data_IF_445352265399
#
_entry.id   IF_445352265399
#
_cell.length_a   1.000
_cell.length_b   1.000
_cell.length_c   1.000
_cell.angle_alpha   90.00
_cell.angle_beta   90.00
_cell.angle_gamma   90.00
#
_symmetry.space_group_name_H-M   'P 1'
#
loop_
_entity.id
_entity.type
_entity.pdbx_description
1 polymer ?
#
# COMPACT_ATOMS: atom_id res chain seq x y z
N UNK A 1 9.69 22.70 9.99
CA UNK A 1 8.34 23.03 9.52
C UNK A 1 8.15 22.31 8.30
N UNK A 2 8.79 22.78 7.00
CA UNK A 2 8.78 22.59 5.47
C UNK A 2 8.72 21.05 5.49
N UNK A 3 9.66 19.98 5.96
CA UNK A 3 10.33 18.50 5.52
C UNK A 3 8.09 17.96 6.18
N UNK A 4 7.61 19.05 7.58
CA UNK A 4 6.43 18.24 8.07
C UNK A 4 5.31 18.30 7.20
N UNK A 5 5.26 19.24 6.46
CA UNK A 5 4.43 19.84 5.31
C UNK A 5 4.39 19.13 3.70
N UNK A 6 5.67 18.97 3.57
CA UNK A 6 5.63 17.93 2.42
C UNK A 6 4.88 16.24 2.76
N UNK A 7 5.78 15.86 3.81
CA UNK A 7 4.55 14.60 4.13
C UNK A 7 3.31 14.44 4.36
N UNK A 8 2.88 15.33 4.87
CA UNK A 8 1.14 15.44 4.88
C UNK A 8 0.79 15.84 3.36
N UNK A 9 1.13 16.56 2.48
CA UNK A 9 1.24 16.49 1.08
C UNK A 9 0.84 15.03 0.16
N UNK A 10 2.34 14.27 1.08
CA UNK A 10 2.36 13.44 -0.05
C UNK A 10 1.43 12.23 0.76
N UNK A 11 1.01 12.17 1.97
CA UNK A 11 -0.21 11.30 2.56
C UNK A 11 -1.68 11.94 2.05
N UNK A 12 -1.99 13.28 1.81
CA UNK A 12 -2.61 13.42 0.88
C UNK A 12 -3.29 13.22 -0.55
N UNK A 13 -1.43 13.27 -1.14
CA UNK A 13 -1.70 12.42 -2.48
C UNK A 13 -1.99 10.84 -2.72
N UNK A 14 -1.27 10.20 -1.52
CA UNK A 14 -1.70 8.56 -1.35
C UNK A 14 -3.32 8.56 -1.28
N UNK A 15 -3.90 9.13 -0.28
CA UNK A 15 -5.36 8.91 -0.21
C UNK A 15 -5.93 9.44 -1.21
N UNK A 16 -5.74 10.28 -1.97
CA UNK A 16 -6.23 10.48 -3.25
C UNK A 16 -6.09 8.96 -4.57
N UNK A 17 -4.83 8.86 -4.10
CA UNK A 17 -4.56 7.82 -5.14
C UNK A 17 -4.61 6.19 -4.85
N UNK A 18 -5.25 6.23 -3.82
CA UNK A 18 -5.61 4.87 -3.41
C UNK A 18 -7.42 4.79 -3.67
N UNK A 19 -8.09 5.96 -3.67
CA UNK A 19 -9.19 6.62 -3.76
C UNK A 19 -9.44 6.32 -5.16
N UNK A 20 -8.81 7.02 -5.72
CA UNK A 20 -8.60 6.56 -7.67
C UNK A 20 -8.00 5.04 -8.00
N UNK A 21 -7.59 3.93 -6.80
CA UNK A 21 -7.57 2.68 -7.36
C UNK A 21 -8.68 1.97 -7.12
N UNK A 22 -9.64 2.28 -5.83
CA UNK A 22 -10.65 1.55 -5.25
C UNK A 22 -12.14 1.43 -6.25
N UNK A 23 -12.32 3.26 -6.44
CA UNK A 23 -13.31 3.36 -7.31
C UNK A 23 -13.57 2.40 -8.57
N UNK A 24 -13.22 3.30 -9.38
CA UNK A 24 -12.73 2.98 -10.95
C UNK A 24 -13.15 1.63 -11.17
N UNK A 25 -11.81 0.62 -10.44
CA UNK A 25 -11.65 -0.68 -10.43
C UNK A 25 -12.74 -1.45 -9.79
N UNK A 26 -14.26 -1.16 -9.36
CA UNK A 26 -15.36 -1.15 -8.58
C UNK A 26 -15.11 -2.14 -6.79
N UNK A 27 -13.64 -2.10 -6.54
CA UNK A 27 -13.11 -2.95 -5.33
C UNK A 27 -14.06 -2.95 -4.20
N UNK A 28 -14.66 -1.48 -4.25
CA UNK A 28 -15.43 -1.36 -3.25
C UNK A 28 -16.68 -0.34 -4.14
N UNK A 29 -18.14 -1.18 -4.34
CA UNK A 29 -19.32 -0.73 -5.37
C UNK A 29 -19.79 0.65 -5.26
N UNK A 30 -19.39 1.59 -3.81
CA UNK A 30 -20.27 2.42 -3.59
C UNK A 30 -19.02 3.58 -3.64
N UNK A 31 -18.65 4.64 -4.54
CA UNK A 31 -17.81 5.66 -4.35
C UNK A 31 -17.92 6.47 -2.86
N UNK A 32 -16.98 6.65 -2.63
CA UNK A 32 -16.93 6.97 -0.89
C UNK A 32 -15.22 7.53 -0.43
N UNK A 33 -15.50 8.70 0.00
CA UNK A 33 -14.60 9.13 0.83
C UNK A 33 -14.06 8.95 1.70
N UNK A 34 -14.62 8.40 2.53
CA UNK A 34 -14.12 7.11 3.86
C UNK A 34 -13.06 6.63 3.71
N UNK A 35 -12.65 6.35 2.02
CA UNK A 35 -11.10 5.77 2.19
C UNK A 35 -9.93 6.64 2.04
N UNK A 36 -10.17 7.72 1.76
CA UNK A 36 -9.07 8.62 1.58
C UNK A 36 -8.94 9.31 3.59
N UNK A 37 -10.48 9.27 4.08
CA UNK A 37 -10.51 9.41 5.48
C UNK A 37 -9.43 8.52 6.40
N UNK A 38 -9.20 6.80 5.82
CA UNK A 38 -9.09 6.34 6.57
C UNK A 38 -7.56 5.81 6.41
N UNK A 39 -7.05 6.10 5.09
CA UNK A 39 -5.93 6.03 4.32
C UNK A 39 -5.09 7.19 5.15
N UNK A 40 -5.61 8.47 5.26
CA UNK A 40 -5.01 9.61 6.47
C UNK A 40 -4.80 9.30 7.94
N UNK A 41 -5.98 8.64 8.81
CA UNK A 41 -5.97 8.71 9.70
C UNK A 41 -4.82 7.07 10.57
N UNK A 42 -4.86 6.16 9.42
CA UNK A 42 -3.96 5.26 9.83
C UNK A 42 -2.34 5.09 9.07
N UNK A 43 -1.68 6.36 8.59
CA UNK A 43 -0.79 6.80 8.16
C UNK A 43 -0.30 7.88 9.10
N UNK A 44 -1.04 8.86 9.44
CA UNK A 44 -0.64 9.97 10.51
C UNK A 44 0.45 9.15 11.15
N UNK A 45 0.48 8.82 11.98
CA UNK A 45 1.38 7.99 13.04
C UNK A 45 3.24 8.05 11.95
N UNK A 46 2.97 7.95 10.88
CA UNK A 46 4.54 8.13 9.72
C UNK A 46 5.30 9.29 10.12
N UNK A 47 4.82 10.38 10.09
CA UNK A 47 5.04 11.78 10.83
C UNK A 47 6.10 11.56 11.84
N UNK A 48 6.08 10.70 12.33
CA UNK A 48 7.38 10.51 13.42
C UNK A 48 8.41 9.63 13.38
N UNK A 49 8.70 8.62 12.13
CA UNK A 49 9.54 7.93 11.75
C UNK A 49 10.49 7.64 11.52
N UNK A 50 11.49 8.99 11.22
CA UNK A 50 12.46 9.52 10.49
C UNK A 50 12.88 9.27 9.13
N UNK A 51 12.57 7.92 8.45
CA UNK A 51 12.67 7.48 7.05
C UNK A 51 11.39 8.04 6.45
N UNK A 52 10.86 9.27 6.37
CA UNK A 52 9.66 9.51 5.63
C UNK A 52 9.39 9.42 4.43
N UNK A 53 10.45 10.26 3.93
CA UNK A 53 10.01 9.73 2.36
C UNK A 53 10.02 8.52 1.72
N UNK A 54 11.42 8.14 1.97
CA UNK A 54 10.93 6.60 1.16
C UNK A 54 9.98 5.93 1.64
N UNK A 55 9.63 5.83 2.83
CA UNK A 55 8.00 5.46 3.22
C UNK A 55 7.05 5.78 2.46
N UNK A 56 6.71 7.00 2.34
CA UNK A 56 5.45 7.71 1.86
C UNK A 56 5.49 7.51 0.05
N UNK A 57 6.93 7.46 -0.79
CA UNK A 57 6.85 7.19 -1.83
C UNK A 57 6.90 5.68 -2.11
N UNK A 58 7.55 4.70 -1.40
CA UNK A 58 6.91 3.13 -1.60
C UNK A 58 5.72 2.88 -1.49
N UNK A 59 4.77 3.70 -0.40
CA UNK A 59 3.23 3.82 -0.87
C UNK A 59 2.40 3.78 -2.13
N UNK A 60 3.02 4.94 -2.75
CA UNK A 60 2.50 5.44 -3.66
C UNK A 60 2.72 5.06 -5.34
N UNK A 61 3.98 4.37 -4.99
CA UNK A 61 4.39 3.11 -6.12
C UNK A 61 3.82 2.14 -5.77
N UNK A 62 3.70 1.57 -4.82
CA UNK A 62 2.63 0.30 -4.39
C UNK A 62 1.03 0.40 -4.58
N UNK A 63 0.58 1.56 -4.57
CA UNK A 63 -0.37 1.51 -4.51
C UNK A 63 -1.12 1.86 -6.00
N UNK A 64 -0.10 2.02 -6.78
CA UNK A 64 0.07 2.13 -8.57
C UNK A 64 0.19 0.96 -9.14
N UNK A 65 1.10 0.03 -8.45
CA UNK A 65 1.48 -1.28 -8.71
C UNK A 65 -0.12 -2.27 -8.36
N UNK A 66 -0.63 -1.80 -7.52
CA UNK A 66 -1.78 -2.51 -7.07
C UNK A 66 -3.07 -1.68 -8.45
N UNK A 67 -3.34 -0.73 -8.75
CA UNK A 67 -4.41 -0.66 -9.50
C UNK A 67 -4.04 -1.21 -11.27
N UNK A 68 -2.30 -1.18 -11.40
CA UNK A 68 -2.06 -1.97 -13.05
C UNK A 68 -2.07 -3.36 -13.03
N UNK A 69 -2.27 -4.01 -11.77
CA UNK A 69 -2.41 -5.34 -11.83
C UNK A 69 -4.18 -5.73 -11.38
N UNK A 70 -4.73 -5.13 -10.78
CA UNK A 70 -6.33 -5.03 -11.08
C UNK A 70 -6.74 -4.85 -12.82
N UNK A 71 -6.47 -4.15 -13.41
CA UNK A 71 -6.34 -3.56 -14.39
C UNK A 71 -6.38 -4.92 -15.36
N UNK A 72 -5.50 -5.23 -15.10
CA UNK A 72 -5.10 -7.01 -16.40
C UNK A 72 -6.72 -7.87 -16.03
N UNK A 73 -7.84 -7.32 -15.50
CA UNK A 73 -8.96 -8.07 -15.76
C UNK A 73 -9.58 -7.22 -16.52
N UNK A 74 -9.83 -6.25 -17.08
CA UNK A 74 -10.18 -5.54 -18.13
C UNK A 74 -9.71 -4.63 -18.68
N UNK A 75 -8.50 -4.97 -19.36
CA UNK A 75 -7.91 -3.34 -20.26
C UNK A 75 -7.81 -4.58 -21.75
N UNK A 76 -8.11 -3.49 -22.48
CA UNK A 76 -7.94 -3.43 -23.72
C UNK A 76 -6.77 -3.46 -24.23
N UNK A 77 -5.69 -2.83 -23.61
CA UNK A 77 -4.36 -2.53 -23.95
C UNK A 77 -3.05 -3.58 -23.00
N UNK A 78 -3.29 -4.35 -22.61
CA UNK A 78 -2.99 -5.50 -21.40
C UNK A 78 -1.24 -5.51 -21.70
N UNK A 79 -0.64 -4.92 -23.18
CA UNK A 79 0.93 -4.98 -23.04
C UNK A 79 1.62 -3.86 -22.38
N UNK A 80 0.51 -2.66 -22.05
CA UNK A 80 1.31 -1.79 -21.61
C UNK A 80 0.64 -1.86 -20.14
N UNK A 81 -0.05 -2.35 -19.72
CA UNK A 81 -0.31 -2.36 -18.33
C UNK A 81 0.73 -3.19 -17.80
N UNK A 82 0.55 -4.83 -18.51
CA UNK A 82 2.01 -5.40 -17.93
C UNK A 82 3.17 -4.88 -18.09
N UNK A 83 3.95 -3.42 -18.95
CA UNK A 83 5.17 -2.79 -18.73
C UNK A 83 5.06 -2.07 -17.50
N UNK A 84 3.71 -1.36 -17.36
CA UNK A 84 3.88 -0.56 -16.34
C UNK A 84 3.53 -1.35 -14.43
N UNK A 85 3.34 -2.43 -14.76
CA UNK A 85 3.65 -2.82 -13.29
C UNK A 85 4.90 -3.80 -12.90
N UNK A 86 5.56 -4.48 -14.37
CA UNK A 86 7.40 -4.49 -14.25
C UNK A 86 8.42 -3.09 -13.46
N UNK A 87 7.72 -2.28 -14.63
CA UNK A 87 8.29 -0.78 -13.96
C UNK A 87 8.39 -0.28 -13.07
N UNK A 88 7.12 -0.35 -12.26
CA UNK A 88 6.89 0.37 -11.14
C UNK A 88 7.20 -0.76 -9.90
N UNK A 89 7.50 -2.21 -9.92
CA UNK A 89 8.05 -2.80 -9.15
C UNK A 89 9.93 -2.60 -9.57
N UNK A 90 9.90 -2.41 -10.54
CA UNK A 90 11.24 -2.03 -10.80
C UNK A 90 11.78 -0.27 -10.05
N UNK A 91 11.06 0.14 -9.81
CA UNK A 91 11.44 1.67 -9.20
C UNK A 91 11.75 1.55 -7.48
N UNK A 92 10.22 0.71 -7.35
CA UNK A 92 10.63 -0.12 -5.79
C UNK A 92 11.76 -0.17 -5.47
N UNK A 93 12.09 -1.57 -6.18
CA UNK A 93 13.61 -2.26 -6.03
C UNK A 93 14.41 -1.61 -5.76
N UNK A 94 14.86 -0.45 -6.99
CA UNK A 94 15.62 0.81 -6.24
C UNK A 94 15.50 1.28 -4.82
N UNK A 95 14.65 1.89 -4.52
CA UNK A 95 14.27 2.03 -3.03
C UNK A 95 14.47 1.26 -2.44
N UNK A 96 14.60 -0.10 -1.81
CA UNK A 96 15.06 -1.23 -1.17
C UNK A 96 15.14 -2.00 -2.14
N UNK A 97 16.28 -2.81 -2.21
CA UNK A 97 16.39 -3.97 -2.90
C UNK A 97 15.87 -5.37 -2.84
N UNK A 98 14.88 -5.55 -1.58
CA UNK A 98 14.27 -6.63 -0.80
C UNK A 98 12.75 -6.12 -1.69
N UNK A 99 12.21 -5.35 -2.11
CA UNK A 99 11.54 -5.08 -2.98
C UNK A 99 11.42 -5.69 -4.65
N UNK A 100 12.24 -6.27 -4.96
CA UNK A 100 12.98 -7.09 -6.00
C UNK A 100 11.74 -8.56 -5.89
N UNK A 101 11.77 -9.02 -4.45
CA UNK A 101 10.76 -10.06 -4.29
C UNK A 101 9.32 -9.85 -5.01
N UNK A 102 9.04 -8.02 -4.50
CA UNK A 102 6.93 -8.22 -5.40
C UNK A 102 7.18 -8.62 -6.51
N UNK A 103 8.69 -8.64 -7.91
CA UNK A 103 8.13 -8.76 -8.94
C UNK A 103 7.60 -10.55 -9.12
N UNK A 104 7.95 -11.62 -8.17
CA UNK A 104 6.90 -12.61 -8.43
C UNK A 104 5.50 -12.71 -7.76
N UNK A 105 4.79 -11.78 -7.04
CA UNK A 105 3.92 -11.45 -6.71
C UNK A 105 3.22 -11.04 -8.58
N UNK A 106 4.02 -9.83 -9.02
CA UNK A 106 3.32 -9.60 -10.57
C UNK A 106 3.44 -10.84 -11.32
N UNK A 107 4.39 -11.25 -11.19
CA UNK A 107 4.49 -12.44 -12.26
C UNK A 107 3.00 -13.60 -11.96
N UNK A 108 2.56 -14.09 -10.65
CA UNK A 108 2.33 -14.97 -10.49
C UNK A 108 0.38 -14.35 -10.21
N UNK A 109 0.45 -13.06 -10.85
CA UNK A 109 -0.75 -12.42 -10.88
C UNK A 109 -1.49 -12.14 -12.44
N UNK A 110 -0.17 -12.35 -13.53
CA UNK A 110 -0.30 -13.05 -14.74
C UNK A 110 -0.97 -13.92 -14.55
N UNK A 111 -0.01 -15.25 -14.42
CA UNK A 111 -1.00 -16.36 -14.08
C UNK A 111 -2.71 -16.59 -13.61
N UNK A 112 -2.92 -15.51 -12.31
CA UNK A 112 -3.70 -15.81 -11.58
C UNK A 112 -4.92 -14.92 -12.72
N UNK A 113 -4.78 -13.61 -13.47
CA UNK A 113 -5.49 -12.82 -14.43
C UNK A 113 -5.80 -13.77 -15.95
N UNK A 114 -5.28 -15.25 -15.90
CA UNK A 114 -5.40 -15.52 -16.95
C UNK A 114 -4.88 -14.55 -18.33
N UNK A 115 -3.89 -14.08 -18.05
CA UNK A 115 -2.98 -12.83 -19.02
C UNK A 115 -1.33 -13.59 -19.00
N UNK A 116 -1.09 -14.78 -19.32
CA UNK A 116 0.26 -14.99 -18.95
C UNK A 116 0.63 -15.70 -20.35
N UNK A 117 1.53 -14.89 -20.91
CA UNK A 117 1.90 -15.31 -22.84
C UNK A 117 3.24 -14.91 -22.42
N UNK A 118 4.44 -16.02 -23.09
CA UNK A 118 6.04 -15.50 -22.73
C UNK A 118 6.37 -14.34 -23.24
N UNK A 119 4.71 -13.68 -24.55
CA UNK A 119 5.36 -12.30 -24.79
C UNK A 119 5.22 -11.11 -23.50
N UNK A 120 4.30 -11.46 -22.80
CA UNK A 120 4.20 -10.83 -21.54
C UNK A 120 4.61 -10.57 -20.36
N UNK A 121 5.57 -12.10 -20.62
CA UNK A 121 6.46 -12.06 -19.66
C UNK A 121 7.86 -11.18 -20.17
N UNK A 122 8.31 -11.23 -21.00
CA UNK A 122 8.97 -10.31 -21.59
C UNK A 122 9.03 -8.70 -21.41
N UNK A 123 8.13 -8.70 -22.05
CA UNK A 123 7.36 -7.09 -21.82
C UNK A 123 7.36 -6.54 -20.20
N UNK A 124 7.00 -7.95 -18.99
CA UNK A 124 7.06 -7.25 -17.78
C UNK A 124 8.31 -7.27 -17.21
N UNK A 125 9.08 -8.17 -17.70
CA UNK A 125 10.77 -8.15 -17.50
C UNK A 125 11.97 -6.74 -17.65
N UNK A 126 11.31 -6.69 -19.33
CA UNK A 126 12.09 -5.55 -19.59
C UNK A 126 11.45 -4.22 -18.60
N UNK A 127 10.05 -3.90 -18.65
CA UNK A 127 10.01 -3.01 -17.82
C UNK A 127 10.20 -3.18 -16.19
N UNK A 128 10.65 -4.32 -15.22
CA UNK A 128 11.33 -4.53 -14.37
C UNK A 128 12.75 -3.44 -14.26
N UNK A 129 13.66 -4.79 -15.46
CA UNK A 129 14.82 -4.31 -15.46
C UNK A 129 15.12 -3.08 -15.67
N UNK A 130 14.15 -1.88 -16.72
CA UNK A 130 14.44 -0.85 -17.38
C UNK A 130 14.86 0.95 -16.27
N UNK A 131 14.10 0.75 -15.09
CA UNK A 131 14.78 1.53 -14.34
C UNK A 131 16.04 1.18 -13.43
N UNK A 132 16.30 -0.06 -13.18
CA UNK A 132 17.73 -0.06 -13.04
C UNK A 132 18.69 -0.05 -13.82
N UNK A 133 18.39 -0.13 -15.55
CA UNK A 133 19.62 0.04 -16.50
C UNK A 133 19.46 1.35 -16.68
N UNK A 134 18.63 2.50 -16.27
CA UNK A 134 18.31 3.85 -16.22
C UNK A 134 19.72 4.39 -14.94
N UNK A 135 19.40 4.13 -13.63
CA UNK A 135 20.57 4.02 -12.54
C UNK A 135 21.92 4.02 -13.16
N UNK A 136 22.04 2.88 -13.82
CA UNK A 136 23.17 2.16 -13.89
C UNK A 136 23.66 3.31 -15.25
N UNK A 137 22.73 3.40 -16.18
CA UNK A 137 23.97 4.67 -17.35
C UNK A 137 23.78 6.06 -16.55
N UNK A 138 23.35 6.33 -15.93
CA UNK A 138 23.62 7.66 -14.89
C UNK A 138 25.03 7.94 -14.66
N UNK A 139 24.93 6.40 -13.65
CA UNK A 139 26.13 6.22 -13.26
C UNK A 139 27.37 6.11 -14.05
N UNK A 140 27.22 5.66 -15.08
CA UNK A 140 28.08 5.67 -16.05
C UNK A 140 28.89 6.85 -16.47
N UNK A 141 27.76 8.03 -16.70
CA UNK A 141 27.90 9.17 -16.96
C UNK A 141 28.53 10.35 -16.05
N UNK A 142 28.75 9.71 -15.02
CA UNK A 142 29.62 10.13 -13.67
C UNK A 142 28.53 11.28 -12.92
N UNK A 143 27.24 11.04 -13.29
CA UNK A 143 26.56 11.97 -12.60
C UNK A 143 25.99 11.41 -11.20
N UNK A 144 26.65 12.06 -9.95
CA UNK A 144 26.68 11.66 -9.14
C UNK A 144 25.45 12.01 -7.97
N UNK A 145 24.35 10.76 -8.29
CA UNK A 145 22.96 11.21 -7.18
C UNK A 145 23.41 11.08 -5.96
N UNK A 146 22.64 12.66 -5.33
CA UNK A 146 23.16 12.48 -4.30
C UNK A 146 22.37 11.25 -3.63
N UNK A 147 23.25 10.98 -2.16
CA UNK A 147 23.14 10.26 -1.22
C UNK A 147 21.72 9.53 -1.15
N UNK A 148 20.77 9.01 -1.73
CA UNK A 148 19.43 8.73 -1.88
C UNK A 148 18.91 9.26 -0.84
N UNK A 149 17.82 9.98 -0.45
CA UNK A 149 17.08 10.56 0.41
C UNK A 149 15.94 9.27 0.38
N UNK A 150 16.16 9.10 -0.26
CA UNK A 150 14.44 7.81 -0.74
C UNK A 150 14.82 6.57 0.14
N UNK A 151 16.39 6.05 0.40
CA UNK A 151 16.61 4.98 0.43
C UNK A 151 16.20 4.40 1.87
N UNK A 152 15.93 2.98 2.02
CA UNK A 152 14.85 3.01 3.42
C UNK A 152 16.31 2.12 4.29
N UNK A 153 17.51 3.01 4.76
CA UNK A 153 18.96 2.21 5.49
C UNK A 153 18.19 1.65 6.59
N UNK A 154 17.75 2.58 7.58
CA UNK A 154 17.57 2.63 8.80
C UNK A 154 16.83 1.34 9.01
N UNK A 155 17.58 -0.01 10.42
CA UNK A 155 16.68 -0.45 11.19
C UNK A 155 15.82 0.11 12.02
N UNK A 156 14.42 -0.28 12.09
CA UNK A 156 13.43 0.78 13.02
C UNK A 156 13.59 0.55 14.51
N UNK A 157 15.11 0.92 15.05
CA UNK A 157 15.41 1.11 16.22
C UNK A 157 14.58 1.71 17.19
N UNK A 158 13.28 2.57 16.28
CA UNK A 158 12.07 3.26 16.74
C UNK A 158 11.08 2.67 16.99
N UNK A 159 10.71 1.30 16.70
CA UNK A 159 9.46 0.77 16.65
C UNK A 159 8.49 0.33 17.83
N UNK A 160 9.67 0.12 19.33
CA UNK A 160 9.54 0.48 21.05
C UNK A 160 8.64 1.33 21.14
N UNK A 161 8.88 2.92 20.31
CA UNK A 161 8.62 4.34 20.55
C UNK A 161 7.12 4.69 19.98
N UNK A 162 7.12 3.33 18.94
CA UNK A 162 5.86 3.43 18.43
C UNK A 162 4.64 2.37 19.17
N UNK A 163 5.26 1.26 19.43
CA UNK A 163 4.20 0.17 20.31
C UNK A 163 4.06 1.02 22.02
N UNK A 164 5.03 1.34 22.46
CA UNK A 164 4.76 2.43 23.41
C UNK A 164 3.83 3.06 23.57
N UNK A 165 4.25 4.21 22.47
CA UNK A 165 3.38 5.87 22.68
C UNK A 165 1.76 5.41 21.74
N UNK A 166 2.20 4.80 20.86
CA UNK A 166 0.93 4.52 20.28
C UNK A 166 -0.20 3.50 20.51
N UNK A 167 0.15 2.73 22.04
CA UNK A 167 -0.62 1.41 22.26
C UNK A 167 -2.25 0.90 22.25
N UNK A 168 -2.67 2.14 22.32
CA UNK A 168 -4.63 2.40 22.26
C UNK A 168 -4.50 2.33 20.78
N UNK A 169 -3.95 3.22 20.10
CA UNK A 169 -4.25 3.34 18.62
C UNK A 169 -3.82 1.93 17.75
N UNK A 170 -3.38 1.41 18.01
CA UNK A 170 -2.74 0.08 17.78
C UNK A 170 -3.43 -1.06 18.16
N UNK A 171 -3.67 -1.12 19.14
CA UNK A 171 -5.11 -2.12 19.77
C UNK A 171 -6.37 -1.61 18.54
N UNK A 172 -6.86 -0.19 18.89
CA UNK A 172 -7.89 0.17 18.22
C UNK A 172 -7.78 -0.77 16.41
N UNK A 173 -6.57 -0.04 15.74
CA UNK A 173 -7.20 -0.34 14.50
C UNK A 173 -6.60 -1.92 14.56
N UNK A 174 -6.23 -2.93 14.87
CA UNK A 174 -6.03 -4.28 15.14
C UNK A 174 -7.45 -4.80 14.88
N UNK A 175 -8.06 -4.25 16.12
CA UNK A 175 -9.80 -4.92 16.41
C UNK A 175 -10.62 -4.31 15.39
N UNK A 176 -10.73 -2.91 14.95
CA UNK A 176 -11.16 -2.59 13.40
C UNK A 176 -10.76 -3.95 12.21
N UNK A 177 -9.77 -3.63 12.14
CA UNK A 177 -9.15 -4.68 11.04
C UNK A 177 -9.61 -6.46 11.64
N UNK A 178 -9.53 -6.59 12.55
CA UNK A 178 -9.91 -7.96 12.64
C UNK A 178 -11.79 -8.04 12.54
N UNK A 179 -12.40 -6.95 12.87
CA UNK A 179 -13.80 -7.18 12.73
C UNK A 179 -13.88 -6.94 10.68
N UNK A 180 -13.46 -5.75 10.39
CA UNK A 180 -13.56 -5.93 9.06
C UNK A 180 -13.27 -6.97 7.90
N UNK A 181 -12.04 -8.23 8.81
CA UNK A 181 -11.73 -9.18 8.06
C UNK A 181 -13.17 -10.14 8.48
N UNK A 182 -13.56 -9.99 9.42
CA UNK A 182 -14.92 -11.70 9.97
C UNK A 182 -16.03 -10.81 9.20
N UNK A 183 -16.33 -9.75 9.10
CA UNK A 183 -17.35 -9.13 7.85
C UNK A 183 -16.90 -9.46 6.31
N UNK A 184 -16.05 -9.23 6.11
CA UNK A 184 -15.76 -9.35 4.56
C UNK A 184 -15.59 -10.60 4.67
N UNK A 185 -14.93 -11.48 5.30
CA UNK A 185 -15.38 -13.19 5.26
C UNK A 185 -16.75 -13.54 4.91
N UNK A 186 -17.61 -13.56 5.92
CA UNK A 186 -19.04 -13.47 5.97
C UNK A 186 -19.57 -13.09 4.85
N UNK A 187 -19.41 -11.69 4.31
CA UNK A 187 -19.91 -11.68 2.70
C UNK A 187 -19.34 -11.76 1.40
N UNK A 188 -17.80 -12.34 1.48
CA UNK A 188 -17.00 -13.01 0.54
C UNK A 188 -18.34 -13.30 -0.75
N UNK A 189 -18.63 -14.34 0.00
CA UNK A 189 -19.60 -15.05 -1.54
C UNK A 189 -20.40 -13.54 -2.15
N UNK A 190 -20.98 -12.77 -1.59
CA UNK A 190 -21.94 -11.73 -2.29
C UNK A 190 -21.28 -10.62 -3.22
N UNK A 191 -19.90 -10.94 -3.46
CA UNK A 191 -18.97 -9.88 -3.96
C UNK A 191 -18.89 -10.46 -5.27
N UNK A 192 -19.10 -9.73 -6.21
CA UNK A 192 -18.66 -10.04 -7.56
C UNK A 192 -17.17 -10.35 -7.74
N UNK A 193 -17.02 -11.35 -9.40
CA UNK A 193 -15.40 -11.68 -8.76
C UNK A 193 -14.40 -10.76 -9.37
N UNK A 194 -14.51 -9.66 -10.06
CA UNK A 194 -13.38 -8.37 -10.31
C UNK A 194 -13.26 -8.00 -8.60
N UNK A 195 -14.15 -7.96 -7.95
CA UNK A 195 -13.51 -7.69 -6.80
C UNK A 195 -13.21 -8.66 -6.11
N UNK A 196 -13.98 -9.65 -5.73
CA UNK A 196 -13.06 -11.16 -5.08
C UNK A 196 -11.69 -11.27 -5.49
N UNK A 197 -10.99 -10.94 -7.06
CA UNK A 197 -9.74 -11.30 -7.84
C UNK A 197 -9.09 -10.24 -6.76
N UNK A 198 -9.38 -8.93 -6.64
CA UNK A 198 -8.64 -7.65 -5.76
C UNK A 198 -8.76 -7.89 -4.27
N UNK A 199 -9.48 -8.59 -3.70
CA UNK A 199 -9.66 -8.88 -2.29
C UNK A 199 -8.13 -9.61 -2.03
N UNK A 200 -8.21 -11.07 -2.88
CA UNK A 200 -7.47 -12.03 -2.80
C UNK A 200 -5.97 -11.55 -3.03
N UNK A 201 -5.93 -10.32 -3.90
CA UNK A 201 -4.54 -9.93 -4.34
C UNK A 201 -4.06 -8.64 -3.44
N UNK A 202 -4.74 -8.43 -2.79
CA UNK A 202 -4.44 -7.66 -1.18
C UNK A 202 -4.34 -8.54 -0.11
N UNK A 203 -4.74 -9.95 0.42
CA UNK A 203 -4.69 -11.06 1.18
C UNK A 203 -3.39 -11.08 0.95
N UNK A 204 -2.89 -11.62 -0.19
CA UNK A 204 -1.65 -12.10 -0.41
C UNK A 204 -0.72 -11.12 0.05
N UNK A 205 -1.00 -9.45 -0.20
CA UNK A 205 -0.03 -8.52 -0.62
C UNK A 205 0.25 -8.37 1.35
N UNK A 206 -0.80 -8.84 2.12
CA UNK A 206 -1.09 -8.63 3.68
C UNK A 206 0.76 -9.61 4.14
N UNK A 207 0.18 -11.47 3.43
CA UNK A 207 0.53 -12.00 4.25
C UNK A 207 2.68 -11.96 2.98
N UNK A 208 2.76 -11.03 2.45
CA UNK A 208 3.82 -11.21 1.27
C UNK A 208 5.16 -10.09 2.69
N UNK A 209 4.01 -9.19 2.92
CA UNK A 209 5.14 -7.84 3.83
C UNK A 209 5.23 -8.68 5.23
N UNK A 210 4.11 -9.31 5.59
CA UNK A 210 3.87 -10.04 7.26
C UNK A 210 5.36 -10.81 7.01
N UNK A 211 5.34 -11.28 5.94
CA UNK A 211 6.25 -12.80 5.76
C UNK A 211 7.74 -12.17 5.48
N UNK A 212 7.84 -10.88 4.98
CA UNK A 212 9.16 -10.19 4.62
C UNK A 212 9.30 -9.64 5.84
N UNK A 213 8.69 -9.13 6.49
CA UNK A 213 9.11 -8.13 7.64
C UNK A 213 9.45 -9.17 8.65
N UNK A 214 9.01 -10.48 9.27
CA UNK A 214 9.91 -11.65 10.31
C UNK A 214 11.00 -12.33 9.48
N UNK A 215 11.02 -12.73 7.54
CA UNK A 215 12.50 -13.52 7.22
C UNK A 215 13.95 -12.04 7.31
N UNK A 216 13.44 -10.91 6.99
CA UNK A 216 14.32 -9.96 7.23
C UNK A 216 14.69 -9.67 8.56
N UNK A 217 13.89 -9.85 9.93
CA UNK A 217 14.12 -9.23 11.29
C UNK A 217 13.99 -7.76 11.01
N UNK A 218 13.16 -7.08 10.06
CA UNK A 218 13.29 -6.07 9.43
C UNK A 218 12.06 -5.19 9.77
N UNK A 219 11.62 -4.90 10.08
CA UNK A 219 9.70 -4.19 10.10
C UNK A 219 9.38 -2.71 9.48
N UNK A 220 10.64 -2.82 8.64
CA UNK A 220 11.04 -1.75 7.14
C UNK A 220 9.81 -1.78 6.43
N UNK A 221 8.86 -3.00 6.49
CA UNK A 221 8.09 -3.35 5.32
C UNK A 221 6.32 -3.30 5.83
N UNK A 222 6.21 -2.77 7.24
CA UNK A 222 5.02 -2.49 8.02
C UNK A 222 4.23 -1.66 7.71
N UNK A 223 4.79 -0.60 7.27
CA UNK A 223 4.29 0.81 7.39
C UNK A 223 3.09 0.10 6.05
N UNK A 224 3.79 -0.34 4.99
CA UNK A 224 2.50 -0.50 3.78
C UNK A 224 1.93 -1.25 3.45
N UNK A 225 1.47 -2.58 4.41
CA UNK A 225 -0.26 -2.45 5.57
C UNK A 225 -1.04 -1.98 5.57
N UNK A 226 -0.70 -0.33 5.86
CA UNK A 226 -1.82 0.54 5.74
C UNK A 226 -2.91 0.20 4.47
N UNK A 227 -1.81 0.26 3.35
CA UNK A 227 -2.68 -0.29 2.22
C UNK A 227 -3.68 -1.04 2.08
N UNK A 228 -3.35 -2.27 2.30
CA UNK A 228 -4.79 -3.23 2.10
C UNK A 228 -5.72 -3.36 3.33
N UNK A 229 -5.23 -2.93 4.31
CA UNK A 229 -6.07 -2.32 5.71
C UNK A 229 -6.71 -1.18 5.53
N UNK A 230 -6.46 0.03 4.74
CA UNK A 230 -7.44 1.09 4.63
C UNK A 230 -8.49 0.24 3.40
N UNK A 231 -8.11 -0.46 2.80
CA UNK A 231 -9.05 -1.53 1.62
C UNK A 231 -10.08 -1.74 2.38
N UNK A 232 -9.57 -2.74 3.46
CA UNK A 232 -10.63 -4.07 4.17
C UNK A 232 -11.52 -2.46 4.97
N UNK A 233 -10.62 -2.35 5.83
CA UNK A 233 -11.73 -1.10 7.26
C UNK A 233 -12.64 -0.68 5.97
N UNK A 234 -12.26 0.31 5.18
CA UNK A 234 -13.12 0.77 4.52
C UNK A 234 -14.34 0.04 3.61
N UNK A 235 -14.32 -0.88 3.26
CA UNK A 235 -15.31 -1.99 2.40
C UNK A 235 -16.30 -2.09 3.95
N UNK A 236 -15.48 -2.79 5.11
CA UNK A 236 -16.55 -2.90 6.46
C UNK A 236 -17.19 -1.58 6.41
N UNK A 237 -17.15 -0.34 6.78
CA UNK A 237 -17.31 1.11 7.29
C UNK A 237 -18.40 1.41 6.58
N UNK A 238 -17.92 1.24 4.82
CA UNK A 238 -18.88 1.39 3.65
C UNK A 238 -20.13 0.73 3.99
N UNK A 239 -20.36 -0.71 4.44
CA UNK A 239 -21.32 -1.40 4.32
C UNK A 239 -22.13 -1.59 5.62
N UNK A 240 -21.60 -1.32 6.75
CA UNK A 240 -21.83 -1.61 7.90
C UNK A 240 -23.62 -0.78 7.53
N UNK A 241 -24.64 -1.68 8.23
CA UNK A 241 -25.75 -1.21 8.49
C UNK A 241 -26.22 -0.27 9.31
N UNK A 242 -25.40 -0.29 10.72
CA UNK A 242 -25.92 0.42 11.95
C UNK A 242 -24.64 1.66 11.64
N UNK A 243 -25.86 3.01 11.00
CA UNK A 243 -24.92 4.13 10.54
C UNK A 243 -24.32 4.63 12.16
N UNK A 244 -25.16 4.60 13.29
CA UNK A 244 -24.58 5.01 14.60
C UNK A 244 -23.29 4.40 15.36
N UNK A 245 -22.96 2.96 14.88
CA UNK A 245 -21.98 1.95 15.15
C UNK A 245 -20.52 2.63 14.70
N UNK A 246 -20.57 2.75 13.12
CA UNK A 246 -19.90 3.56 12.24
C UNK A 246 -19.27 4.67 12.54
N UNK A 247 -20.39 5.58 12.55
CA UNK A 247 -19.73 6.81 13.46
C UNK A 247 -19.29 7.11 14.72
N UNK A 248 -19.39 5.81 15.55
CA UNK A 248 -18.92 5.72 16.82
C UNK A 248 -17.56 5.29 16.06
N UNK A 249 -17.35 4.14 15.58
CA UNK A 249 -15.92 3.54 15.22
C UNK A 249 -15.14 4.89 14.24
N UNK A 250 -15.38 5.50 13.29
CA UNK A 250 -15.04 6.45 12.57
C UNK A 250 -13.90 7.59 14.02
N UNK A 251 -15.11 8.08 14.58
CA UNK A 251 -14.93 8.81 16.09
C UNK A 251 -13.71 8.30 16.46
N UNK A 252 -13.66 6.95 17.00
CA UNK A 252 -12.83 6.37 17.83
C UNK A 252 -12.05 6.21 17.48
N UNK A 253 -11.92 5.80 16.00
CA UNK A 253 -10.73 5.74 15.31
C UNK A 253 -9.33 7.37 15.26
N UNK A 254 -10.28 8.38 14.98
CA UNK A 254 -10.02 9.75 15.14
C UNK A 254 -9.06 10.34 16.45
N UNK A 255 -10.26 10.00 17.31
CA UNK A 255 -10.06 10.44 18.80
C UNK A 255 -8.93 9.79 19.63
N UNK A 256 -8.82 8.76 19.15
CA UNK A 256 -7.20 7.31 19.83
C UNK A 256 -5.83 8.08 19.29
N UNK A 257 -6.23 8.96 17.75
CA UNK A 257 -4.94 9.62 17.72
C UNK A 257 -4.68 11.18 18.84
N UNK A 258 -5.77 11.97 18.48
CA UNK A 258 -5.96 13.23 18.87
C UNK A 258 -5.09 12.99 20.50
N UNK A 259 -6.03 11.93 21.25
CA UNK A 259 -5.61 12.22 22.32
C UNK A 259 -4.42 11.95 23.10
N UNK A 260 -3.27 11.55 21.87
CA UNK A 260 -2.13 11.76 22.26
C UNK A 260 -0.87 13.48 22.20
N UNK A 261 -2.07 13.66 21.21
CA UNK A 261 -1.64 15.39 20.56
C UNK A 261 -2.23 15.66 21.86
N UNK A 262 -2.72 15.83 22.20
CA UNK A 262 -3.18 16.80 23.45
C UNK A 262 -2.84 16.20 25.16
N UNK A 263 -1.74 15.63 24.84
CA UNK A 263 -1.39 14.66 26.07
C UNK A 263 0.04 15.22 26.19
N UNK A 264 0.87 15.73 24.84
CA UNK A 264 1.76 16.52 24.94
C UNK A 264 1.90 17.98 24.77
#
# INVERSE_FOLDING_TARGET
>A
MVKAGGLLLMILLNAFLINKSVIPNRVIKIPSYIISVIFITLSLPLIHLNIHWGATVSMSILILTYTEIINLADCTSIKKTVFKTGFFVGILSLIDHHFAWLYLITLTSLLYYSQFNWKHFFIQLIGFVYPAGFCYALYLSNYSLPTNPFLLTKSFRQLDYYFYDYKLFLVIILAVFILSMVELYNNYYRKKENAKKAFNLLLVFIIFFVLQSILLNSPKFIHLLIIPSTIIMSNYLIYTKHKKFRTFLLGLLLISFTLKFFYL
#
